data_IF_170970079566
#
_entry.id   IF_170970079566
#
_cell.length_a   1.000
_cell.length_b   1.000
_cell.length_c   1.000
_cell.angle_alpha   90.00
_cell.angle_beta   90.00
_cell.angle_gamma   90.00
#
_symmetry.space_group_name_H-M   'P 1'
#
loop_
_entity.id
_entity.type
_entity.pdbx_description
1 polymer ?
#
# COMPACT_ATOMS: atom_id res chain seq x y z
N UNK A 1 -49.47 -31.14 27.52
CA UNK A 1 -48.31 -30.95 26.65
C UNK A 1 -48.13 -30.88 25.58
N UNK A 2 -47.82 -29.96 24.89
CA UNK A 2 -48.08 -29.51 23.59
C UNK A 2 -46.27 -29.25 22.74
N UNK A 3 -45.92 -30.25 22.68
CA UNK A 3 -44.96 -30.29 21.86
C UNK A 3 -44.61 -29.48 20.33
N UNK A 4 -43.53 -28.28 20.87
CA UNK A 4 -43.71 -27.23 19.30
C UNK A 4 -42.24 -27.91 18.83
N UNK A 5 -42.86 -28.36 17.82
CA UNK A 5 -41.55 -29.32 16.34
C UNK A 5 -41.33 -27.62 16.20
N UNK A 6 -40.17 -27.14 16.15
CA UNK A 6 -39.44 -25.77 15.30
C UNK A 6 -38.80 -26.54 14.26
N UNK A 7 -39.49 -26.00 13.24
CA UNK A 7 -39.23 -26.39 11.73
C UNK A 7 -37.97 -25.59 11.43
N UNK A 8 -37.06 -26.73 12.03
CA UNK A 8 -35.35 -26.01 11.38
C UNK A 8 -34.67 -26.57 9.99
N UNK A 9 -36.14 -27.12 9.09
CA UNK A 9 -35.48 -27.18 7.72
C UNK A 9 -35.35 -26.06 6.82
N UNK A 10 -35.85 -24.77 6.98
CA UNK A 10 -35.56 -23.34 6.51
C UNK A 10 -33.79 -22.81 6.39
N UNK A 11 -33.17 -22.96 7.64
CA UNK A 11 -32.07 -22.58 7.55
C UNK A 11 -30.75 -23.38 7.17
N UNK A 12 -30.88 -24.78 7.48
CA UNK A 12 -29.83 -25.37 6.40
C UNK A 12 -30.11 -25.55 4.98
N UNK A 13 -31.23 -25.24 4.63
CA UNK A 13 -31.55 -24.90 2.78
C UNK A 13 -31.30 -23.30 2.65
N UNK A 14 -30.98 -22.28 3.41
CA UNK A 14 -30.61 -20.71 3.23
C UNK A 14 -28.72 -20.82 3.53
N UNK A 15 -28.46 -21.76 3.81
CA UNK A 15 -26.57 -22.07 4.25
C UNK A 15 -26.42 -22.48 3.10
N UNK A 16 -26.68 -23.41 2.68
CA UNK A 16 -26.57 -23.97 1.10
C UNK A 16 -26.50 -23.29 0.05
N UNK A 17 -27.70 -22.42 -0.08
CA UNK A 17 -27.56 -21.73 -0.93
C UNK A 17 -27.07 -20.62 -0.95
N UNK A 18 -26.52 -19.46 -0.28
CA UNK A 18 -25.56 -18.81 0.09
C UNK A 18 -23.79 -18.99 -0.23
N UNK A 19 -23.49 -20.26 -0.06
CA UNK A 19 -22.04 -21.03 -0.03
C UNK A 19 -21.79 -21.26 -2.08
N UNK A 20 -23.15 -21.56 -2.73
CA UNK A 20 -22.47 -21.36 -3.98
C UNK A 20 -22.29 -20.14 -4.69
N UNK A 21 -22.46 -18.53 -4.06
CA UNK A 21 -22.50 -17.19 -4.44
C UNK A 21 -20.77 -17.22 -4.53
N UNK A 22 -20.29 -17.73 -3.57
CA UNK A 22 -18.75 -16.93 -3.27
C UNK A 22 -17.88 -17.19 -4.19
N UNK A 23 -18.10 -18.92 -4.96
CA UNK A 23 -16.71 -18.81 -6.42
C UNK A 23 -16.86 -18.55 -7.67
N UNK A 24 -18.12 -17.37 -7.56
CA UNK A 24 -18.05 -17.01 -9.13
C UNK A 24 -17.40 -15.29 -9.34
N UNK A 25 -16.60 -14.79 -8.36
CA UNK A 25 -16.13 -13.79 -8.24
C UNK A 25 -14.58 -13.40 -8.83
N UNK A 26 -14.12 -14.59 -9.81
CA UNK A 26 -12.86 -14.65 -10.62
C UNK A 26 -12.57 -15.01 -11.66
N UNK A 27 -13.93 -14.87 -12.68
CA UNK A 27 -13.20 -14.92 -14.15
C UNK A 27 -14.34 -13.76 -14.94
N UNK A 28 -13.53 -13.11 -15.04
CA UNK A 28 -13.89 -11.76 -16.20
C UNK A 28 -12.47 -11.37 -16.70
N UNK A 29 -11.89 -12.35 -17.30
CA UNK A 29 -10.66 -12.38 -18.52
C UNK A 29 -11.94 -12.12 -19.77
N UNK A 30 -12.04 -10.93 -20.00
CA UNK A 30 -12.32 -10.81 -21.38
C UNK A 30 -10.79 -11.37 -22.42
N UNK A 31 -10.34 -12.70 -22.65
CA UNK A 31 -9.54 -12.83 -23.44
C UNK A 31 -10.27 -13.19 -25.04
N UNK A 32 -10.09 -12.20 -25.11
CA UNK A 32 -10.23 -12.10 -26.93
C UNK A 32 -8.84 -12.83 -27.29
N UNK A 33 -8.82 -13.74 -27.33
CA UNK A 33 -7.71 -14.78 -27.87
C UNK A 33 -6.74 -13.83 -29.28
N UNK A 34 -5.93 -12.84 -29.09
CA UNK A 34 -5.10 -12.74 -29.33
C UNK A 34 -3.76 -14.19 -29.73
N UNK A 35 -3.43 -14.48 -30.84
CA UNK A 35 -2.50 -15.31 -31.03
C UNK A 35 -1.34 -15.44 -29.79
N UNK A 36 -1.63 -16.46 -28.72
CA UNK A 36 -0.28 -16.67 -27.77
C UNK A 36 0.90 -16.69 -28.82
N UNK A 37 1.71 -15.37 -29.12
CA UNK A 37 2.81 -15.49 -28.83
C UNK A 37 3.63 -16.22 -27.82
N UNK A 38 3.90 -17.43 -27.89
CA UNK A 38 4.82 -18.14 -26.73
C UNK A 38 6.07 -17.10 -26.15
N UNK A 39 5.78 -16.38 -25.03
CA UNK A 39 6.65 -15.72 -24.28
C UNK A 39 8.06 -16.95 -24.35
N UNK A 40 9.24 -16.54 -24.90
CA UNK A 40 10.92 -17.05 -24.90
C UNK A 40 10.66 -17.12 -23.34
N UNK A 41 11.59 -18.20 -22.58
CA UNK A 41 12.35 -18.34 -21.72
C UNK A 41 12.64 -16.49 -20.75
N UNK A 42 13.84 -16.09 -22.12
CA UNK A 42 13.82 -14.84 -21.79
C UNK A 42 13.00 -13.99 -21.45
N UNK A 43 12.39 -13.66 -22.12
CA UNK A 43 10.97 -12.66 -22.18
C UNK A 43 10.31 -13.05 -21.14
N UNK A 44 9.98 -14.33 -20.15
CA UNK A 44 9.28 -14.72 -18.75
C UNK A 44 10.31 -13.59 -17.41
N UNK A 45 11.63 -14.16 -18.05
CA UNK A 45 12.61 -13.41 -17.22
C UNK A 45 12.82 -12.35 -16.85
N UNK A 46 12.74 -11.61 -17.83
CA UNK A 46 12.59 -10.17 -17.81
C UNK A 46 11.27 -9.64 -17.50
N UNK A 47 10.49 -9.61 -17.51
CA UNK A 47 9.00 -9.48 -17.18
C UNK A 47 9.22 -10.34 -15.53
N UNK A 48 9.30 -11.05 -15.11
CA UNK A 48 9.56 -11.18 -13.73
C UNK A 48 10.54 -10.32 -13.47
N UNK A 49 11.63 -9.94 -13.40
CA UNK A 49 12.87 -8.89 -13.10
C UNK A 49 11.83 -7.51 -12.84
N UNK A 50 11.65 -7.14 -14.16
CA UNK A 50 10.27 -5.81 -13.72
C UNK A 50 9.71 -5.57 -13.08
N UNK A 51 9.01 -6.79 -12.59
CA UNK A 51 8.12 -7.16 -11.73
C UNK A 51 8.36 -7.15 -10.41
N UNK A 52 9.33 -7.85 -10.03
CA UNK A 52 10.24 -7.61 -8.53
C UNK A 52 10.83 -6.59 -8.36
N UNK A 53 11.19 -5.70 -9.37
CA UNK A 53 11.74 -4.55 -9.08
C UNK A 53 10.57 -3.50 -8.73
N UNK A 54 9.32 -3.54 -9.37
CA UNK A 54 8.68 -2.71 -9.11
C UNK A 54 8.12 -2.76 -7.61
N UNK A 55 7.69 -4.13 -7.26
CA UNK A 55 7.13 -4.59 -5.83
C UNK A 55 8.21 -4.27 -5.07
N UNK A 56 9.50 -4.18 -4.99
CA UNK A 56 10.45 -3.42 -4.25
C UNK A 56 10.41 -2.11 -4.54
N UNK A 57 10.14 -1.73 -5.50
CA UNK A 57 9.76 0.20 -5.34
C UNK A 57 8.77 0.84 -4.40
N UNK A 58 7.46 -0.43 -4.42
CA UNK A 58 6.41 0.00 -3.44
C UNK A 58 6.31 0.25 -2.50
N UNK A 59 6.78 -1.67 -1.86
CA UNK A 59 7.55 -1.17 -0.61
C UNK A 59 8.11 -0.26 0.00
N UNK A 60 9.43 -0.30 -0.59
CA UNK A 60 10.37 0.98 -0.14
C UNK A 60 9.15 2.57 -0.15
N UNK A 61 8.24 2.94 -1.21
CA UNK A 61 7.20 4.28 -0.84
C UNK A 61 6.48 3.98 0.12
N UNK A 62 5.80 2.22 0.31
CA UNK A 62 5.11 2.54 1.54
C UNK A 62 5.54 2.04 3.14
N UNK A 63 6.91 2.45 3.22
CA UNK A 63 7.80 2.13 4.36
C UNK A 63 7.97 3.50 4.31
N UNK A 64 8.41 3.98 3.58
CA UNK A 64 9.08 5.48 3.27
C UNK A 64 7.56 6.33 3.97
N UNK A 65 6.42 5.83 3.64
CA UNK A 65 5.11 6.85 3.74
C UNK A 65 4.45 6.62 5.89
N UNK A 66 4.36 5.24 5.66
CA UNK A 66 4.43 4.83 7.78
C UNK A 66 5.50 5.42 8.18
N UNK A 67 6.30 5.29 8.00
CA UNK A 67 7.51 5.68 8.85
C UNK A 67 6.79 7.14 9.01
N UNK A 68 6.90 8.18 7.86
CA UNK A 68 6.64 9.72 8.25
C UNK A 68 5.46 10.07 8.75
N UNK A 69 4.63 9.23 8.50
CA UNK A 69 2.72 9.18 9.01
C UNK A 69 2.87 9.10 10.61
N UNK A 70 4.00 8.12 10.67
CA UNK A 70 3.89 7.32 12.45
C UNK A 70 4.95 8.94 13.36
N UNK A 71 6.21 9.41 12.76
CA UNK A 71 6.72 10.19 13.29
C UNK A 71 6.08 11.75 13.26
N UNK A 72 5.05 12.07 12.30
CA UNK A 72 4.05 13.00 12.57
C UNK A 72 3.26 12.77 13.57
N UNK A 73 2.31 11.78 13.72
CA UNK A 73 1.44 11.23 15.00
C UNK A 73 1.94 11.19 16.31
N UNK A 74 3.30 11.00 16.29
CA UNK A 74 4.25 10.88 17.53
C UNK A 74 4.76 12.51 17.78
N UNK A 75 4.34 13.55 17.20
CA UNK A 75 4.84 14.78 17.39
C UNK A 75 3.40 15.42 17.60
N UNK A 76 2.74 14.68 17.70
CA UNK A 76 0.94 15.39 18.38
C UNK A 76 1.09 15.54 19.78
N UNK A 77 1.59 14.16 19.98
CA UNK A 77 1.25 13.79 21.61
C UNK A 77 2.35 14.93 22.65
N UNK A 78 2.93 15.79 22.35
CA UNK A 78 3.76 16.67 22.88
C UNK A 78 3.38 17.95 23.51
N UNK A 79 3.97 18.97 24.15
CA UNK A 79 3.76 20.28 24.80
C UNK A 79 3.97 20.62 23.54
N UNK A 80 3.87 20.64 22.61
CA UNK A 80 3.98 21.27 21.01
C UNK A 80 4.34 20.49 19.83
N UNK A 81 3.58 20.92 18.20
CA UNK A 81 3.91 20.23 17.59
C UNK A 81 5.35 20.34 17.07
N UNK A 82 6.49 19.65 16.98
CA UNK A 82 7.55 19.62 15.96
C UNK A 82 8.04 17.95 15.53
N UNK A 83 7.81 17.89 14.37
CA UNK A 83 8.25 16.56 14.14
C UNK A 83 9.28 16.57 13.51
N UNK A 84 10.38 15.70 13.85
CA UNK A 84 12.11 16.12 13.48
C UNK A 84 12.45 15.37 12.19
N UNK A 85 10.95 14.04 12.44
CA UNK A 85 11.61 13.22 11.19
C UNK A 85 13.15 12.32 11.70
N UNK A 86 13.29 12.33 12.55
CA UNK A 86 14.81 11.55 12.85
C UNK A 86 14.82 10.12 12.29
N UNK A 87 13.75 9.07 12.26
CA UNK A 87 14.33 7.64 12.36
C UNK A 87 14.29 7.44 10.12
N UNK A 88 12.93 8.45 9.57
CA UNK A 88 13.19 8.56 8.29
C UNK A 88 14.26 9.10 7.90
N UNK A 89 14.95 10.21 8.22
CA UNK A 89 16.34 10.47 7.85
C UNK A 89 17.74 10.27 7.93
N UNK A 90 17.39 9.15 9.15
CA UNK A 90 18.45 7.77 9.17
C UNK A 90 18.52 7.61 7.57
N UNK A 91 17.27 7.15 7.14
CA UNK A 91 17.44 5.91 6.02
C UNK A 91 17.67 7.49 4.39
N UNK A 92 16.63 8.44 4.50
CA UNK A 92 17.32 9.64 3.34
C UNK A 92 18.53 10.16 3.50
N UNK A 93 18.50 10.54 4.95
CA UNK A 93 19.76 11.59 5.02
C UNK A 93 18.77 12.99 4.60
N UNK A 94 20.53 13.96 3.95
CA UNK A 94 19.54 15.14 3.19
C UNK A 94 19.33 14.86 2.17
N UNK A 95 19.47 13.60 1.14
CA UNK A 95 18.86 13.53 0.33
C UNK A 95 17.06 14.34 -0.46
N UNK A 96 16.26 14.02 0.82
CA UNK A 96 15.06 14.98 0.37
C UNK A 96 14.32 15.69 1.30
N UNK A 97 13.85 16.76 0.52
CA UNK A 97 13.06 17.67 1.44
C UNK A 97 12.19 17.51 2.28
N UNK A 98 11.67 17.84 3.64
CA UNK A 98 10.50 17.03 4.49
C UNK A 98 9.35 18.45 4.45
N UNK A 99 8.33 18.60 4.02
CA UNK A 99 7.53 19.88 4.67
C UNK A 99 6.50 19.09 4.73
N UNK A 100 5.37 19.79 5.96
CA UNK A 100 3.85 19.45 6.53
C UNK A 100 3.35 20.76 6.63
N UNK A 101 1.93 20.81 5.59
CA UNK A 101 1.01 21.56 5.74
C UNK A 101 -0.29 21.36 5.92
N UNK A 102 -0.90 21.75 7.10
CA UNK A 102 -0.64 22.93 8.20
C UNK A 102 0.85 22.50 8.77
N UNK A 103 1.71 23.39 9.05
CA UNK A 103 2.95 22.98 10.63
C UNK A 103 2.60 23.21 11.91
N UNK A 104 1.16 22.14 11.96
CA UNK A 104 0.65 22.69 13.39
C UNK A 104 -0.25 21.38 13.76
N UNK A 105 -0.52 21.39 14.93
CA UNK A 105 -2.01 19.78 15.48
C UNK A 105 -3.10 19.79 14.78
N UNK A 106 -3.46 20.63 13.55
CA UNK A 106 -4.67 20.68 12.86
C UNK A 106 -4.56 19.52 11.79
N UNK A 107 -5.79 18.86 11.51
CA UNK A 107 -6.10 17.89 10.52
C UNK A 107 -7.05 18.28 9.53
N UNK A 108 -6.96 18.39 8.27
CA UNK A 108 -6.10 17.22 7.55
C UNK A 108 -4.87 17.92 7.10
N UNK A 109 -3.45 17.16 7.16
CA UNK A 109 -2.37 17.24 6.97
C UNK A 109 -1.50 16.37 5.54
N UNK A 110 -0.92 17.35 5.10
CA UNK A 110 -0.06 16.77 3.93
C UNK A 110 1.38 17.14 4.12
N UNK A 111 1.86 15.86 4.05
CA UNK A 111 3.39 15.39 4.61
C UNK A 111 3.98 15.56 3.18
N UNK A 112 4.73 16.09 2.29
CA UNK A 112 5.48 16.52 1.23
C UNK A 112 7.22 15.48 1.43
N UNK A 113 7.63 14.80 1.05
CA UNK A 113 9.13 14.18 1.03
C UNK A 113 9.32 14.16 -0.74
N UNK A 114 9.89 15.27 -0.88
CA UNK A 114 10.58 15.61 -2.05
C UNK A 114 12.18 15.76 -2.21
N UNK A 115 12.53 14.30 -3.12
CA UNK A 115 14.27 14.13 -3.64
C UNK A 115 14.22 15.14 -4.88
N UNK A 116 13.56 15.20 -5.73
CA UNK A 116 14.06 16.56 -6.39
C UNK A 116 14.40 16.05 -7.43
N UNK A 117 15.04 16.15 -8.59
CA UNK A 117 16.23 14.97 -9.66
C UNK A 117 16.53 14.34 -9.40
N UNK A 118 16.77 13.23 -7.94
CA UNK A 118 17.24 12.19 -7.89
C UNK A 118 19.12 12.41 -6.88
N UNK A 119 18.41 11.83 -5.83
CA UNK A 119 19.58 11.07 -5.26
C UNK A 119 20.24 10.09 -4.46
N UNK A 120 20.95 9.83 -4.38
CA UNK A 120 21.01 8.43 -3.20
C UNK A 120 21.16 9.12 -1.54
N UNK A 121 20.01 8.45 -1.15
CA UNK A 121 19.90 8.36 0.29
C UNK A 121 21.08 7.94 1.13
N UNK A 122 20.79 8.64 2.23
CA UNK A 122 21.26 7.52 2.78
C UNK A 122 21.64 5.91 3.36
N UNK A 123 20.45 5.13 2.81
CA UNK A 123 20.42 3.66 2.57
C UNK A 123 21.31 3.68 1.91
N UNK A 124 21.67 4.14 0.82
CA UNK A 124 22.14 3.54 -0.26
C UNK A 124 21.10 3.45 -1.61
N UNK A 125 20.07 3.89 -1.44
CA UNK A 125 18.74 3.81 -2.68
C UNK A 125 19.16 5.05 -3.13
N UNK A 126 18.96 5.33 -4.81
CA UNK A 126 18.54 6.31 -5.82
C UNK A 126 17.02 6.63 -5.82
N UNK A 127 16.46 7.76 -4.87
CA UNK A 127 15.50 7.99 -4.91
C UNK A 127 14.67 9.58 -5.95
N UNK A 128 13.63 9.61 -6.54
CA UNK A 128 13.49 10.43 -7.67
C UNK A 128 11.98 11.15 -7.18
N UNK A 129 11.68 12.59 -7.58
CA UNK A 129 10.27 12.57 -7.78
C UNK A 129 10.06 13.08 -5.86
N UNK A 130 8.63 13.22 -5.88
CA UNK A 130 8.31 13.13 -4.28
C UNK A 130 7.13 12.36 -4.19
N UNK A 131 6.98 12.04 -3.02
CA UNK A 131 5.96 11.21 -2.03
C UNK A 131 5.04 12.01 -1.29
N UNK A 132 3.59 12.48 -1.61
CA UNK A 132 2.89 13.39 -1.16
C UNK A 132 2.24 12.07 -0.09
N UNK A 133 1.76 12.21 0.75
CA UNK A 133 1.04 11.48 2.02
C UNK A 133 -0.11 12.82 3.09
N UNK A 134 -1.55 12.35 2.72
CA UNK A 134 -2.84 12.88 3.21
C UNK A 134 -3.58 12.30 4.25
#
# INVERSE_FOLDING_TARGET
MKTIFLNRFPIAALAVLFSVFVFTSCQKENSTAAPADELTAEQAADLTDESTQADASFGDVEDISLTAAEEDGNAMGGRGYNPTFAELRLRIGVCASITVSPNDSTYPKTITIDFGNGCICADGKFRKGAIIIH
#
